data_IF_092754084096
#
_entry.id   IF_092754084096
#
_cell.length_a   1.000
_cell.length_b   1.000
_cell.length_c   1.000
_cell.angle_alpha   90.00
_cell.angle_beta   90.00
_cell.angle_gamma   90.00
#
_symmetry.space_group_name_H-M   'P 1'
#
loop_
_entity.id
_entity.type
_entity.pdbx_description
1 polymer ?
#
# COMPACT_ATOMS: atom_id res chain seq x y z
N UNK A 1 -15.95 -17.49 -6.79
CA UNK A 1 -16.02 -17.06 -5.32
C UNK A 1 -17.19 -17.57 -4.44
N UNK A 2 -17.48 -17.15 -3.88
CA UNK A 2 -19.13 -17.71 -3.12
C UNK A 2 -19.42 -16.02 -2.71
N UNK A 3 -18.45 -15.47 -2.50
CA UNK A 3 -18.22 -14.26 -1.88
C UNK A 3 -17.59 -12.98 -2.36
N UNK A 4 -17.89 -11.71 -2.30
CA UNK A 4 -16.92 -10.63 -2.90
C UNK A 4 -15.86 -10.38 -1.63
N UNK A 5 -16.02 -10.74 -0.24
CA UNK A 5 -14.73 -11.24 0.71
C UNK A 5 -13.89 -12.31 0.38
N UNK A 6 -14.65 -13.97 -0.20
CA UNK A 6 -13.46 -14.54 -0.47
C UNK A 6 -12.38 -14.00 -1.30
N UNK A 7 -13.61 -12.95 -2.57
CA UNK A 7 -12.61 -12.71 -3.88
C UNK A 7 -11.69 -11.84 -3.54
N UNK A 8 -11.78 -10.81 -3.16
CA UNK A 8 -11.07 -9.77 -2.32
C UNK A 8 -9.96 -10.34 -1.36
N UNK A 9 -10.22 -11.17 -0.53
CA UNK A 9 -8.95 -11.89 0.29
C UNK A 9 -7.94 -13.21 -0.47
N UNK A 10 -8.82 -13.51 -1.32
CA UNK A 10 -7.73 -14.18 -2.62
C UNK A 10 -7.21 -13.38 -3.10
N UNK A 11 -7.38 -12.33 -3.47
CA UNK A 11 -6.55 -11.31 -4.96
C UNK A 11 -5.64 -10.98 -4.13
N UNK A 12 -5.42 -10.31 -2.56
CA UNK A 12 -4.79 -9.61 -2.01
C UNK A 12 -3.47 -11.26 -1.25
N UNK A 13 -4.16 -12.16 -1.28
CA UNK A 13 -3.00 -13.34 -0.72
C UNK A 13 -2.18 -13.62 -2.17
N UNK A 14 -2.73 -13.76 -2.81
CA UNK A 14 -2.13 -13.87 -4.58
C UNK A 14 -1.35 -12.68 -5.00
N UNK A 15 -1.85 -11.74 -4.79
CA UNK A 15 -0.33 -10.46 -4.80
C UNK A 15 0.83 -9.88 -3.91
N UNK A 16 0.51 -10.60 -3.13
CA UNK A 16 1.32 -10.49 -1.76
C UNK A 16 2.55 -11.64 -2.24
N UNK A 17 1.82 -13.11 -2.66
CA UNK A 17 2.48 -14.25 -2.67
C UNK A 17 3.54 -14.72 -3.98
N UNK A 18 2.33 -13.65 -4.79
CA UNK A 18 3.20 -13.46 -6.11
C UNK A 18 4.38 -12.30 -5.98
N UNK A 19 4.42 -11.60 -5.14
CA UNK A 19 5.38 -10.04 -5.24
C UNK A 19 6.38 -11.33 -4.38
N UNK A 20 6.32 -12.12 -3.29
CA UNK A 20 7.67 -12.20 -2.81
C UNK A 20 8.17 -13.63 -3.40
N UNK A 21 7.53 -14.30 -4.70
CA UNK A 21 7.93 -15.32 -5.25
C UNK A 21 8.94 -14.74 -6.09
N UNK A 22 8.02 -13.13 -7.28
CA UNK A 22 9.21 -12.89 -8.02
C UNK A 22 10.65 -11.78 -7.44
N UNK A 23 10.23 -11.46 -5.99
CA UNK A 23 11.72 -11.52 -5.33
C UNK A 23 12.33 -12.56 -5.18
N UNK A 24 12.37 -13.70 -4.39
CA UNK A 24 12.95 -14.46 -4.22
C UNK A 24 13.35 -14.80 -5.87
N UNK A 25 12.72 -15.32 -6.63
CA UNK A 25 13.18 -15.70 -8.22
C UNK A 25 14.11 -14.74 -8.83
N UNK A 26 14.45 -13.38 -8.21
CA UNK A 26 15.30 -12.47 -9.34
C UNK A 26 16.82 -12.49 -7.93
N UNK A 27 16.54 -12.92 -6.65
CA UNK A 27 17.66 -12.43 -5.72
C UNK A 27 18.57 -13.12 -6.26
N UNK A 28 19.91 -11.93 -6.05
CA UNK A 28 19.77 -11.18 -4.83
C UNK A 28 19.57 -10.00 -5.34
N UNK A 29 18.43 -9.49 -5.45
CA UNK A 29 18.39 -7.46 -5.70
C UNK A 29 18.71 -6.45 -4.67
N UNK A 30 18.81 -5.49 -4.94
CA UNK A 30 18.78 -3.98 -3.66
C UNK A 30 17.49 -3.29 -4.16
N UNK A 31 17.21 -3.87 -5.16
CA UNK A 31 15.94 -3.05 -5.35
C UNK A 31 14.80 -3.55 -6.28
N UNK A 32 13.44 -3.54 -6.21
CA UNK A 32 12.68 -4.12 -7.33
C UNK A 32 12.78 -3.56 -8.62
N UNK A 33 13.07 -2.79 -8.88
CA UNK A 33 13.76 -1.74 -9.88
C UNK A 33 15.03 -2.44 -10.99
N UNK A 34 15.95 -3.22 -10.05
CA UNK A 34 17.33 -4.23 -10.28
C UNK A 34 16.48 -5.34 -11.38
N UNK A 35 15.08 -5.54 -11.17
CA UNK A 35 14.20 -6.75 -12.18
C UNK A 35 14.19 -5.80 -13.37
N UNK A 36 14.66 -6.46 -14.69
CA UNK A 36 14.64 -5.26 -15.82
C UNK A 36 14.04 -6.59 -16.93
N UNK A 37 13.22 -6.11 -17.59
CA UNK A 37 12.68 -6.86 -19.02
C UNK A 37 13.56 -6.67 -20.01
N UNK A 38 13.32 -7.29 -21.30
CA UNK A 38 13.65 -6.87 -22.54
C UNK A 38 13.99 -5.37 -22.77
N UNK A 39 12.49 -5.25 -22.86
CA UNK A 39 12.77 -3.50 -23.03
C UNK A 39 12.12 -2.80 -21.44
N UNK A 40 12.87 -1.56 -21.47
CA UNK A 40 12.39 -0.97 -20.03
C UNK A 40 12.15 -0.11 -20.14
N UNK A 41 10.79 0.29 -20.43
CA UNK A 41 10.05 2.05 -21.17
C UNK A 41 9.99 2.61 -19.52
N UNK A 42 10.14 2.31 -18.63
CA UNK A 42 9.92 2.87 -17.39
C UNK A 42 10.54 1.96 -16.06
N UNK A 43 11.16 2.67 -15.00
CA UNK A 43 11.74 2.16 -13.87
C UNK A 43 10.49 0.91 -13.03
N UNK A 44 10.95 0.44 -13.23
CA UNK A 44 9.72 -1.25 -12.47
C UNK A 44 9.28 -2.02 -13.78
N UNK A 45 9.42 -1.45 -14.95
CA UNK A 45 8.68 -2.20 -15.80
C UNK A 45 8.74 -3.78 -15.76
N UNK A 46 10.87 -3.96 -15.53
CA UNK A 46 10.85 -5.45 -15.60
C UNK A 46 9.96 -6.75 -14.45
N UNK A 47 10.08 -5.93 -13.33
CA UNK A 47 9.06 -6.09 -12.11
C UNK A 47 7.61 -6.45 -12.21
N UNK A 48 7.00 -5.57 -12.73
CA UNK A 48 5.66 -4.98 -12.45
C UNK A 48 4.62 -5.76 -13.41
N UNK A 49 5.39 -5.66 -14.99
CA UNK A 49 4.52 -5.65 -16.05
C UNK A 49 5.02 -7.00 -16.81
N UNK A 50 6.62 -7.16 -16.99
CA UNK A 50 7.14 -7.85 -17.93
C UNK A 50 6.98 -9.32 -17.14
N UNK A 51 6.87 -9.50 -15.76
CA UNK A 51 7.02 -10.84 -15.40
C UNK A 51 5.22 -11.14 -15.30
N UNK A 52 4.72 -12.55 -16.53
CA UNK A 52 3.61 -13.04 -15.93
C UNK A 52 3.67 -14.45 -14.81
N UNK A 53 2.47 -14.91 -14.57
CA UNK A 53 2.29 -15.45 -13.57
C UNK A 53 0.98 -16.16 -14.07
N UNK A 54 0.53 -17.60 -13.25
CA UNK A 54 -0.86 -17.98 -13.90
C UNK A 54 -1.54 -18.25 -12.44
N UNK A 55 -2.68 -17.49 -12.58
CA UNK A 55 -3.63 -17.29 -11.64
C UNK A 55 -4.98 -17.35 -12.07
N UNK A 56 -5.49 -18.80 -11.63
CA UNK A 56 -6.70 -18.99 -11.77
C UNK A 56 -7.12 -19.74 -13.47
N UNK A 57 -5.67 -20.37 -14.07
CA UNK A 57 -5.81 -20.41 -15.19
C UNK A 57 -5.57 -19.75 -16.66
N UNK A 58 -5.43 -18.29 -15.89
CA UNK A 58 -5.30 -17.15 -17.14
C UNK A 58 -3.42 -16.62 -16.54
N UNK A 59 -3.12 -15.90 -17.36
CA UNK A 59 -1.95 -15.02 -16.72
C UNK A 59 -1.71 -13.99 -17.43
N UNK A 60 -1.19 -13.46 -15.90
CA UNK A 60 -1.45 -11.74 -15.56
C UNK A 60 -0.19 -11.53 -14.70
N UNK A 61 0.53 -9.67 -14.45
CA UNK A 61 1.41 -9.73 -14.30
C UNK A 61 0.95 -9.10 -13.33
N UNK A 62 2.11 -8.45 -12.22
CA UNK A 62 1.63 -7.68 -11.10
C UNK A 62 0.89 -6.50 -10.80
N UNK A 63 0.93 -5.71 -12.29
CA UNK A 63 0.29 -4.73 -12.67
C UNK A 63 -1.43 -4.45 -12.77
N UNK A 64 -1.68 -5.62 -13.74
CA UNK A 64 -2.91 -5.63 -13.82
C UNK A 64 -3.57 -6.26 -12.79
N UNK A 65 -3.03 -7.31 -12.06
CA UNK A 65 -3.37 -7.85 -10.86
C UNK A 65 -4.01 -6.95 -9.67
N UNK A 66 -3.11 -5.46 -9.21
CA UNK A 66 -3.48 -4.59 -8.68
C UNK A 66 -4.38 -3.81 -9.08
N UNK A 67 -4.47 -3.17 -10.51
CA UNK A 67 -4.90 -2.03 -11.06
C UNK A 67 -6.36 -2.61 -11.18
N UNK A 68 -6.17 -3.58 -12.13
CA UNK A 68 -7.62 -3.88 -13.25
C UNK A 68 -8.27 -4.88 -12.14
N UNK A 69 -7.47 -6.25 -11.36
CA UNK A 69 -8.46 -7.20 -10.48
C UNK A 69 -8.67 -6.66 -8.83
N UNK A 70 -7.86 -5.54 -8.37
CA UNK A 70 -7.90 -5.17 -6.88
C UNK A 70 -8.45 -3.72 -6.93
N UNK A 71 -8.06 -3.16 -7.52
CA UNK A 71 -8.24 -1.48 -7.81
C UNK A 71 -9.53 -1.18 -8.67
N UNK A 72 -9.45 -1.79 -9.93
CA UNK A 72 -10.55 -1.92 -10.27
C UNK A 72 -12.06 -2.96 -10.14
N UNK A 73 -11.57 -4.35 -9.40
CA UNK A 73 -12.60 -4.79 -8.96
C UNK A 73 -13.16 -4.40 -7.60
N UNK A 74 -12.87 -3.86 -6.80
CA UNK A 74 -13.61 -3.68 -5.64
C UNK A 74 -12.81 -1.76 -4.65
N UNK A 75 -14.75 -1.27 -4.75
CA UNK A 75 -14.04 0.36 -3.77
C UNK A 75 -13.51 0.27 -2.65
N UNK A 76 -12.30 -0.22 -1.90
CA UNK A 76 -11.90 -0.34 -1.18
C UNK A 76 -10.25 0.15 -0.99
N UNK A 77 -9.83 1.28 0.03
CA UNK A 77 -8.69 1.78 -0.19
C UNK A 77 -7.71 1.38 0.47
N UNK A 78 -8.66 0.70 1.86
CA UNK A 78 -7.69 -0.25 2.89
C UNK A 78 -6.59 -1.62 1.83
N UNK A 79 -6.93 -1.76 0.61
CA UNK A 79 -6.05 -2.48 -0.23
C UNK A 79 -4.70 -2.05 -0.23
N UNK A 80 -4.29 -0.38 -0.06
CA UNK A 80 -3.60 -0.17 -0.43
C UNK A 80 -2.23 0.04 1.01
N UNK A 81 -3.27 -0.91 1.83
CA UNK A 81 -2.29 -1.17 3.04
C UNK A 81 -1.94 -2.17 2.89
N UNK A 82 -2.57 -3.60 2.34
CA UNK A 82 -2.79 -4.86 2.89
C UNK A 82 -1.96 -5.44 1.71
N UNK A 83 -1.73 -4.41 0.65
CA UNK A 83 -0.85 -5.16 -0.21
C UNK A 83 0.72 -4.44 -0.66
N UNK A 84 1.67 -5.29 -0.56
CA UNK A 84 3.13 -5.32 -0.50
C UNK A 84 3.86 -5.20 -2.13
N UNK A 85 4.53 -4.33 -1.92
CA UNK A 85 5.46 -4.28 -3.33
C UNK A 85 7.19 -4.62 -3.04
N UNK A 86 7.16 -5.32 -1.91
CA UNK A 86 8.79 -5.54 -1.18
C UNK A 86 9.53 -4.77 -1.58
N UNK A 87 9.12 -3.21 -1.47
CA UNK A 87 10.19 -2.11 -1.38
C UNK A 87 10.02 -1.16 0.44
N UNK A 88 11.14 -0.58 0.42
CA UNK A 88 11.27 -0.05 1.79
C UNK A 88 10.00 0.58 2.28
N UNK A 89 9.32 1.33 1.41
CA UNK A 89 8.53 2.56 1.63
C UNK A 89 6.99 1.68 1.32
N UNK A 90 6.26 0.50 1.26
CA UNK A 90 5.83 -0.65 1.45
C UNK A 90 5.03 -0.15 2.38
N UNK A 91 3.67 -0.44 2.59
CA UNK A 91 3.31 -0.95 4.27
C UNK A 91 3.61 -2.18 4.38
N UNK A 92 3.64 -2.30 5.76
CA UNK A 92 3.68 -3.79 6.30
C UNK A 92 3.05 -4.50 6.24
N UNK A 93 3.74 -5.80 5.58
CA UNK A 93 3.00 -7.20 5.00
C UNK A 93 2.47 -7.84 6.44
N UNK A 94 1.55 -8.47 6.21
CA UNK A 94 0.98 -9.11 7.13
C UNK A 94 1.41 -10.45 7.44
N UNK A 95 1.58 -10.68 8.80
CA UNK A 95 2.23 -12.13 9.02
C UNK A 95 0.82 -13.14 8.89
N UNK A 96 -0.59 -12.86 9.19
CA UNK A 96 -1.71 -13.97 8.24
C UNK A 96 -1.67 -13.64 7.25
N UNK A 97 -2.42 -14.34 6.30
CA UNK A 97 -3.22 -14.82 5.18
C UNK A 97 -4.44 -13.61 5.57
N UNK A 98 -5.17 -13.10 4.72
CA UNK A 98 -6.18 -12.35 4.45
C UNK A 98 -7.24 -13.81 4.53
N UNK A 99 -8.21 -13.62 5.56
CA UNK A 99 -9.35 -14.63 5.40
C UNK A 99 -10.70 -13.69 4.85
N UNK A 100 -11.98 -14.52 4.60
CA UNK A 100 -13.09 -14.03 4.29
C UNK A 100 -13.54 -13.52 5.49
N UNK A 101 -13.55 -14.51 6.69
CA UNK A 101 -15.03 -14.57 7.65
C UNK A 101 -14.07 -12.86 8.26
N UNK A 102 -12.73 -12.44 8.53
CA UNK A 102 -11.91 -11.79 9.17
C UNK A 102 -11.65 -10.37 8.35
N UNK A 103 -12.05 -10.94 6.80
CA UNK A 103 -11.39 -9.79 6.18
C UNK A 103 -11.62 -8.25 6.47
N UNK A 104 -12.48 -7.99 6.82
CA UNK A 104 -13.48 -6.36 7.33
C UNK A 104 -11.80 -5.63 8.60
N UNK A 105 -11.67 -6.61 9.15
CA UNK A 105 -11.01 -6.53 10.73
C UNK A 105 -9.51 -6.21 10.29
N UNK A 106 -9.50 -7.36 9.36
CA UNK A 106 -7.86 -7.04 9.14
C UNK A 106 -7.43 -6.13 8.43
N UNK A 107 -8.53 -5.85 7.11
CA UNK A 107 -8.29 -4.97 6.29
C UNK A 107 -8.17 -3.10 7.39
N UNK A 108 -8.77 -3.26 8.09
CA UNK A 108 -8.52 -2.32 9.11
C UNK A 108 -7.26 -2.22 9.85
N UNK A 109 -7.05 -3.22 10.64
CA UNK A 109 -5.87 -3.35 10.88
C UNK A 109 -4.71 -2.84 9.93
N UNK A 110 -4.73 -3.56 9.41
CA UNK A 110 -3.33 -2.45 8.48
C UNK A 110 -3.93 -1.44 7.74
N UNK A 111 -4.90 -1.02 7.74
CA UNK A 111 -4.90 0.46 7.28
C UNK A 111 -4.61 1.08 8.74
N UNK A 112 -4.73 0.88 9.67
CA UNK A 112 -4.45 1.54 10.93
C UNK A 112 -2.77 1.42 11.44
N UNK A 113 -2.55 0.12 11.04
CA UNK A 113 -0.51 0.24 11.16
C UNK A 113 -0.64 1.52 9.91
N UNK A 114 -0.83 1.63 8.71
CA UNK A 114 -0.98 2.39 7.55
C UNK A 114 -0.91 3.63 8.50
N UNK A 115 -1.85 3.92 8.40
CA UNK A 115 -2.35 5.53 9.14
C UNK A 115 -1.42 6.07 10.54
N UNK A 116 -0.81 5.08 11.17
CA UNK A 116 -0.30 5.25 12.61
C UNK A 116 1.16 5.23 12.34
N UNK A 117 1.37 4.97 11.73
CA UNK A 117 3.38 4.86 11.18
C UNK A 117 4.05 5.96 10.56
N UNK A 118 4.91 6.34 11.45
CA UNK A 118 5.42 7.50 11.38
C UNK A 118 6.65 7.77 10.20
N UNK A 119 6.47 6.35 9.08
CA UNK A 119 6.98 6.25 8.03
C UNK A 119 5.90 6.71 7.03
N UNK A 120 4.85 6.48 7.11
CA UNK A 120 3.83 6.99 6.03
C UNK A 120 2.85 8.04 6.15
N UNK A 121 2.81 8.67 7.47
CA UNK A 121 2.49 9.78 8.25
C UNK A 121 3.13 10.19 9.20
N UNK A 122 3.39 11.43 9.08
CA UNK A 122 4.63 12.71 10.07
C UNK A 122 4.14 13.91 9.64
N UNK A 123 3.44 14.85 11.11
CA UNK A 123 3.48 15.96 11.17
C UNK A 123 5.06 16.38 11.91
N UNK A 124 5.53 17.24 11.14
CA UNK A 124 6.34 18.27 11.61
C UNK A 124 6.27 19.53 12.42
N UNK A 125 6.59 19.97 12.98
CA UNK A 125 6.06 20.90 13.55
C UNK A 125 7.05 21.96 13.29
N UNK A 126 8.00 21.38 13.54
CA UNK A 126 9.17 22.46 12.99
C UNK A 126 9.44 23.26 11.34
N UNK A 127 8.87 22.21 10.89
CA UNK A 127 8.85 23.27 9.29
C UNK A 127 7.63 23.18 9.15
N UNK A 128 6.38 22.82 9.88
CA UNK A 128 5.17 23.24 9.70
C UNK A 128 4.53 22.78 8.60
N UNK A 129 4.78 21.17 8.51
CA UNK A 129 4.17 20.11 7.22
C UNK A 129 4.04 18.78 7.63
N UNK A 130 3.10 18.48 6.81
CA UNK A 130 2.25 16.86 6.99
C UNK A 130 2.90 16.26 5.81
N UNK A 131 3.91 15.21 5.96
CA UNK A 131 4.64 14.30 5.29
C UNK A 131 4.16 13.25 5.12
N UNK A 132 3.28 12.69 4.03
CA UNK A 132 2.47 11.77 3.64
C UNK A 132 3.48 10.63 2.64
N UNK A 133 3.36 9.17 2.82
CA UNK A 133 3.97 8.59 1.88
C UNK A 133 3.29 8.84 0.42
N UNK A 134 4.45 8.48 -0.82
CA UNK A 134 3.81 8.72 -1.78
C UNK A 134 2.41 8.29 -2.58
N UNK A 135 2.42 7.04 -1.49
CA UNK A 135 0.98 6.13 -1.87
C UNK A 135 -0.16 6.99 -2.08
N UNK A 136 -0.17 7.77 -0.96
CA UNK A 136 -1.14 8.81 -0.98
C UNK A 136 -1.45 9.88 -1.72
N UNK A 137 -0.19 9.97 -2.64
CA UNK A 137 0.24 11.02 -4.12
C UNK A 137 -0.59 10.15 -5.25
N UNK A 138 -0.53 9.06 -5.76
CA UNK A 138 -0.67 8.31 -6.55
C UNK A 138 -2.14 7.69 -6.21
N UNK A 139 -2.69 7.33 -5.12
CA UNK A 139 -4.12 6.52 -4.59
C UNK A 139 -5.23 7.81 -3.71
N UNK A 140 -4.37 9.11 -4.21
CA UNK A 140 -5.37 9.80 -3.51
C UNK A 140 -6.92 10.00 -3.93
N UNK A 141 -7.33 9.61 -4.82
CA UNK A 141 -8.48 9.26 -5.06
C UNK A 141 -9.48 8.20 -4.11
N UNK A 142 -8.54 7.25 -4.60
CA UNK A 142 -9.13 6.03 -4.12
C UNK A 142 -9.50 6.53 -2.11
N UNK A 143 -8.48 6.92 -1.35
CA UNK A 143 -8.35 7.60 -0.27
C UNK A 143 -9.80 8.64 0.42
N UNK A 144 -9.73 9.49 -0.67
CA UNK A 144 -10.90 10.19 -0.71
C UNK A 144 -12.66 10.08 -0.78
N UNK A 145 -12.22 8.62 -1.75
CA UNK A 145 -13.74 7.66 -2.11
C UNK A 145 -14.01 7.24 -0.73
N UNK A 146 -13.12 6.58 -0.29
CA UNK A 146 -13.14 6.20 1.35
C UNK A 146 -13.42 6.99 2.07
N UNK A 147 -13.24 8.24 2.45
CA UNK A 147 -13.68 9.24 3.46
C UNK A 147 -15.02 9.10 3.21
N UNK A 148 -15.26 9.67 1.90
CA UNK A 148 -16.52 10.32 1.51
C UNK A 148 -17.46 9.31 2.30
N UNK A 149 -17.29 8.09 1.51
CA UNK A 149 -18.15 5.90 1.90
C UNK A 149 -18.63 6.34 3.28
N UNK A 150 -16.91 6.65 3.97
CA UNK A 150 -17.31 6.39 5.53
C UNK A 150 -17.98 8.05 6.34
N UNK A 151 -18.13 8.73 5.67
CA UNK A 151 -18.85 9.81 6.40
C UNK A 151 -17.32 10.75 7.28
N UNK A 152 -16.32 10.36 7.36
CA UNK A 152 -14.94 10.63 7.19
C UNK A 152 -14.82 12.17 7.14
N UNK A 153 -15.27 12.37 5.76
CA UNK A 153 -15.04 13.86 4.85
C UNK A 153 -14.45 13.91 3.50
N UNK A 154 -13.56 14.81 3.04
CA UNK A 154 -13.15 14.50 1.59
C UNK A 154 -12.27 14.56 1.28
N UNK A 155 -11.11 14.51 2.49
CA UNK A 155 -9.56 14.18 2.00
C UNK A 155 -9.26 13.11 1.96
N UNK A 156 -7.86 13.08 1.49
CA UNK A 156 -6.91 11.73 1.94
C UNK A 156 -6.57 12.05 3.76
N UNK A 157 -6.32 13.93 4.04
CA UNK A 157 -6.19 13.82 5.92
C UNK A 157 -7.59 13.24 6.53
N UNK A 158 -8.69 13.45 6.09
CA UNK A 158 -9.70 12.85 6.35
C UNK A 158 -9.78 11.74 6.30
N UNK A 159 -9.52 10.79 5.37
CA UNK A 159 -9.34 9.33 5.50
C UNK A 159 -8.47 8.75 6.39
N UNK A 160 -6.97 9.26 6.43
CA UNK A 160 -6.05 9.10 7.50
C UNK A 160 -6.31 9.55 8.88
N UNK A 161 -7.21 10.43 9.16
CA UNK A 161 -7.80 10.49 10.58
C UNK A 161 -8.70 9.74 11.04
N UNK A 162 -9.48 9.20 10.20
CA UNK A 162 -10.79 8.03 10.44
C UNK A 162 -9.80 6.86 10.80
N UNK A 163 -8.76 6.15 10.45
CA UNK A 163 -8.24 4.80 10.62
C UNK A 163 -7.36 5.14 11.80
N UNK A 164 -6.61 6.20 12.17
CA UNK A 164 -5.02 6.27 12.58
C UNK A 164 -5.56 6.04 14.14
N UNK A 165 -4.51 5.53 14.90
CA UNK A 165 -5.29 5.67 16.18
C UNK A 165 -5.09 7.26 16.96
N UNK A 166 -5.39 7.30 17.95
CA UNK A 166 -5.60 8.57 18.74
C UNK A 166 -4.80 9.75 19.16
N UNK A 167 -3.43 9.13 18.71
CA UNK A 167 -2.18 9.90 19.15
C UNK A 167 -1.93 10.31 17.77
N UNK A 168 -1.73 9.41 16.41
CA UNK A 168 -1.95 9.96 15.53
C UNK A 168 -2.67 10.68 14.98
N UNK A 169 -4.10 10.44 15.15
CA UNK A 169 -4.93 11.22 14.63
C UNK A 169 -5.38 12.65 14.78
N UNK A 170 -4.76 13.10 16.14
CA UNK A 170 -4.64 14.28 16.42
C UNK A 170 -4.06 15.69 16.00
N UNK A 171 -2.50 14.95 15.23
CA UNK A 171 -1.75 15.65 14.77
C UNK A 171 -1.93 15.70 13.48
N UNK A 172 -2.41 14.86 12.52
CA UNK A 172 -2.13 15.64 11.28
C UNK A 172 -3.89 16.86 11.39
N UNK A 173 -5.08 16.49 11.92
CA UNK A 173 -6.05 17.34 12.41
C UNK A 173 -5.37 19.20 12.46
N UNK A 174 -4.73 19.12 13.64
CA UNK A 174 -4.31 20.32 14.45
C UNK A 174 -3.34 20.71 13.36
N UNK A 175 -2.72 20.15 12.73
CA UNK A 175 -1.41 20.67 11.71
C UNK A 175 -2.31 21.01 10.62
N UNK A 176 -3.54 20.59 10.00
CA UNK A 176 -4.19 21.03 9.04
C UNK A 176 -4.57 21.88 9.32
N UNK A 177 -5.70 22.52 10.40
CA UNK A 177 -6.14 23.31 11.10
C UNK A 177 -5.29 24.68 11.36
N UNK A 178 -3.92 24.65 11.69
CA UNK A 178 -2.79 25.45 11.83
C UNK A 178 -2.00 25.71 10.32
N UNK A 179 -2.88 25.50 9.44
CA UNK A 179 -2.50 25.96 7.80
C UNK A 179 -1.40 24.63 7.44
N UNK A 180 -0.31 23.86 8.17
CA UNK A 180 0.58 23.05 7.91
C UNK A 180 0.47 22.21 6.30
N UNK A 181 1.76 22.46 5.76
CA UNK A 181 1.20 22.05 4.44
C UNK A 181 1.74 20.92 4.18
N UNK A 182 1.26 19.75 2.88
CA UNK A 182 0.93 18.51 2.84
C UNK A 182 1.94 18.72 1.83
N UNK A 183 3.28 17.31 2.10
CA UNK A 183 4.36 16.89 1.33
C UNK A 183 4.31 15.79 1.06
N UNK A 184 4.48 15.46 0.01
CA UNK A 184 4.64 13.55 -0.45
C UNK A 184 6.01 13.15 -0.63
N UNK A 185 6.76 12.09 0.42
CA UNK A 185 8.11 11.75 0.65
C UNK A 185 8.28 10.83 -0.92
N UNK A 186 9.53 11.12 -1.06
CA UNK A 186 10.07 10.50 -2.22
C UNK A 186 10.22 8.68 -1.31
N UNK A 187 9.82 7.75 -2.68
CA UNK A 187 9.31 6.35 -2.60
C UNK A 187 10.81 5.64 -2.34
N UNK A 188 10.73 5.44 -1.44
CA UNK A 188 11.90 4.55 -1.02
C UNK A 188 11.98 2.80 -2.29
N UNK A 189 12.55 2.52 -3.19
CA UNK A 189 12.58 1.44 -4.13
C UNK A 189 13.45 0.06 -3.42
N UNK A 190 14.41 0.54 -2.41
CA UNK A 190 15.25 -0.72 -2.22
C UNK A 190 14.42 -1.83 -1.84
N UNK A 191 14.95 -3.33 -2.04
CA UNK A 191 14.06 -4.17 -0.66
C UNK A 191 14.03 -4.21 0.28
N UNK A 192 12.57 -4.32 1.13
CA UNK A 192 12.36 -4.45 2.19
C UNK A 192 13.02 -5.17 3.25
N UNK A 193 14.20 -5.33 3.24
CA UNK A 193 14.94 -6.41 4.23
C UNK A 193 14.97 -6.19 5.39
N UNK A 194 14.59 -7.07 6.74
CA UNK A 194 15.24 -7.43 7.97
C UNK A 194 16.51 -6.56 8.13
N UNK A 195 16.18 -5.04 8.87
CA UNK A 195 17.70 -4.16 9.59
C UNK A 195 18.43 -5.99 10.20
N UNK A 196 19.45 -5.85 9.89
CA UNK A 196 20.91 -6.36 10.60
C UNK A 196 20.67 -5.37 12.21
N UNK A 197 20.00 -5.11 12.66
CA UNK A 197 20.41 -4.67 14.18
C UNK A 197 21.89 -5.37 14.81
N UNK A 198 22.74 -5.00 14.21
CA UNK A 198 23.97 -5.26 14.35
C UNK A 198 24.32 -6.29 15.50
N UNK A 199 24.50 -7.71 15.84
CA UNK A 199 24.87 -8.58 17.26
C UNK A 199 26.08 -7.67 17.67
#
# INVERSE_FOLDING_TARGET
FPTEASRLAYSINAYNALVLFAVKRAWPIRAVHDVRGLLEPKAGFGFFWAQLFRLDGRWINLYDLEHDVLRGGFEDARIHAAIVCASGSCPTLSAEAYLPDTLDAQLDAAMRDFTSNPRHVRVDDATERIALSAIYDWFGEDFEAEARRRGAGESVLDAIAHFADERTRASPRRARAAGYTVVYRDYDWSVNLPHDDGA
#
